data_IF_505791604893
#
_entry.id   IF_505791604893
#
_cell.length_a   1.000
_cell.length_b   1.000
_cell.length_c   1.000
_cell.angle_alpha   90.00
_cell.angle_beta   90.00
_cell.angle_gamma   90.00
#
_symmetry.space_group_name_H-M   'P 1'
#
loop_
_entity.id
_entity.type
_entity.pdbx_description
1 polymer ?
#
# COMPACT_ATOMS: atom_id res chain seq x y z
N UNK A 1 26.85 -19.67 -29.53
CA UNK A 1 26.68 -20.67 -28.21
C UNK A 1 25.10 -20.19 -28.00
N UNK A 2 24.26 -21.00 -27.75
CA UNK A 2 22.60 -20.90 -27.83
C UNK A 2 22.29 -19.89 -27.13
N UNK A 3 21.66 -19.25 -26.58
CA UNK A 3 21.46 -17.91 -25.66
C UNK A 3 20.19 -18.42 -25.83
N UNK A 4 19.73 -18.75 -24.54
CA UNK A 4 17.99 -18.65 -24.04
C UNK A 4 17.57 -17.08 -24.36
N UNK A 5 17.16 -17.27 -25.82
CA UNK A 5 16.32 -15.81 -26.43
C UNK A 5 15.31 -16.44 -25.97
N UNK A 6 14.80 -15.23 -25.50
CA UNK A 6 13.37 -14.56 -25.53
C UNK A 6 12.06 -15.56 -25.92
N UNK A 7 12.37 -15.76 -27.43
CA UNK A 7 11.67 -16.50 -27.91
C UNK A 7 10.86 -17.57 -27.18
N UNK A 8 12.39 -18.47 -27.36
CA UNK A 8 12.31 -19.76 -26.56
C UNK A 8 11.61 -20.08 -25.47
N UNK A 9 11.64 -19.05 -24.21
CA UNK A 9 11.05 -19.33 -23.43
C UNK A 9 9.39 -19.13 -23.45
N UNK A 10 9.06 -17.72 -24.30
CA UNK A 10 7.63 -17.87 -24.42
C UNK A 10 7.13 -19.34 -25.65
N UNK A 11 7.62 -19.90 -26.34
CA UNK A 11 7.23 -21.52 -26.60
C UNK A 11 7.29 -22.21 -25.88
N UNK A 12 8.26 -22.62 -25.02
CA UNK A 12 8.58 -23.54 -24.11
C UNK A 12 7.23 -23.13 -22.68
N UNK A 13 7.07 -22.24 -22.53
CA UNK A 13 5.87 -21.64 -21.87
C UNK A 13 4.33 -22.01 -22.53
N UNK A 14 4.22 -21.63 -23.82
CA UNK A 14 2.78 -22.54 -24.30
C UNK A 14 2.74 -23.38 -24.02
N UNK A 15 3.97 -24.50 -24.88
CA UNK A 15 3.62 -25.61 -24.40
C UNK A 15 3.13 -26.35 -22.93
N UNK A 16 3.97 -25.82 -22.14
CA UNK A 16 3.53 -26.13 -20.60
C UNK A 16 2.23 -25.66 -20.06
N UNK A 17 1.91 -24.38 -20.85
CA UNK A 17 0.17 -24.09 -20.93
C UNK A 17 -0.53 -24.75 -21.30
N UNK A 18 -0.50 -25.25 -22.27
CA UNK A 18 -1.35 -26.51 -22.82
C UNK A 18 -1.61 -27.78 -22.60
N UNK A 19 -0.09 -28.19 -21.52
CA UNK A 19 -0.20 -29.59 -21.03
C UNK A 19 -1.18 -29.42 -19.56
N UNK A 20 -0.22 -28.82 -19.03
CA UNK A 20 -1.16 -28.17 -17.45
C UNK A 20 -2.23 -27.82 -17.48
N UNK A 21 -2.88 -26.74 -18.72
CA UNK A 21 -4.10 -26.05 -19.13
C UNK A 21 -4.02 -24.81 -18.12
N UNK A 22 -4.63 -23.94 -18.56
CA UNK A 22 -5.11 -22.71 -17.95
C UNK A 22 -5.53 -23.45 -16.18
N UNK A 23 -6.47 -23.84 -15.87
CA UNK A 23 -7.32 -24.16 -14.61
C UNK A 23 -5.77 -24.10 -13.72
N UNK A 24 -5.07 -25.41 -13.87
CA UNK A 24 -4.26 -25.57 -12.59
C UNK A 24 -2.93 -24.57 -12.85
N UNK A 25 -2.46 -24.01 -13.39
CA UNK A 25 -1.75 -23.06 -13.52
C UNK A 25 -2.07 -21.89 -12.67
N UNK A 26 -2.99 -21.45 -13.10
CA UNK A 26 -3.91 -20.50 -12.34
C UNK A 26 -4.11 -20.79 -11.13
N UNK A 27 -4.74 -21.86 -10.41
CA UNK A 27 -4.77 -21.97 -9.13
C UNK A 27 -3.75 -21.98 -8.23
N UNK A 28 -2.69 -22.71 -9.02
CA UNK A 28 -0.65 -23.01 -8.36
C UNK A 28 -0.37 -21.42 -8.62
N UNK A 29 -0.37 -20.77 -9.41
CA UNK A 29 -0.29 -19.51 -9.16
C UNK A 29 -0.89 -18.56 -8.35
N UNK A 30 -2.14 -17.97 -8.55
CA UNK A 30 -2.80 -17.74 -6.97
C UNK A 30 -2.51 -18.41 -5.58
N UNK A 31 -2.36 -19.05 -5.38
CA UNK A 31 -1.27 -19.14 -3.95
C UNK A 31 0.21 -19.14 -3.83
N UNK A 32 1.09 -19.40 -4.74
CA UNK A 32 2.01 -18.69 -4.77
C UNK A 32 2.04 -17.31 -5.22
N UNK A 33 1.15 -16.77 -5.57
CA UNK A 33 1.20 -14.87 -5.44
C UNK A 33 0.47 -14.41 -4.24
N UNK A 34 -0.27 -15.48 -3.44
CA UNK A 34 -0.44 -14.80 -2.12
C UNK A 34 0.87 -15.07 -1.26
N UNK A 35 1.27 -16.21 -1.45
CA UNK A 35 2.60 -16.83 -0.64
C UNK A 35 3.73 -15.79 -0.81
N UNK A 36 4.51 -15.19 -1.90
CA UNK A 36 5.26 -14.16 -2.35
C UNK A 36 4.46 -12.68 -2.08
N UNK A 37 3.90 -12.48 -1.89
CA UNK A 37 2.61 -11.45 -1.68
C UNK A 37 3.41 -11.20 -0.02
N UNK A 38 2.75 -11.61 0.76
CA UNK A 38 2.90 -11.76 2.25
C UNK A 38 4.35 -12.04 2.49
N UNK A 39 5.28 -13.07 1.90
CA UNK A 39 6.79 -12.51 1.83
C UNK A 39 7.22 -11.37 1.76
N UNK A 40 7.26 -10.98 0.59
CA UNK A 40 7.02 -9.23 0.59
C UNK A 40 6.70 -7.92 0.95
N UNK A 41 5.51 -8.83 1.61
CA UNK A 41 4.88 -7.56 2.81
C UNK A 41 5.65 -7.53 4.02
N UNK A 42 6.38 -8.94 4.43
CA UNK A 42 6.94 -9.34 5.89
C UNK A 42 8.09 -8.79 5.67
N UNK A 43 9.00 -8.75 4.75
CA UNK A 43 10.08 -8.11 4.95
C UNK A 43 10.33 -6.86 4.26
N UNK A 44 9.53 -6.31 4.07
CA UNK A 44 8.67 -4.58 3.64
C UNK A 44 8.09 -4.07 4.93
N UNK A 45 7.37 -4.55 5.85
CA UNK A 45 7.73 -4.54 7.19
C UNK A 45 8.42 -4.08 8.23
N UNK A 46 10.09 -5.13 7.78
CA UNK A 46 10.81 -4.75 8.58
C UNK A 46 11.78 -3.44 8.03
N UNK A 47 11.21 -3.07 6.56
CA UNK A 47 12.10 -1.74 5.86
C UNK A 47 11.33 -0.46 6.72
N UNK A 48 9.79 -1.02 6.54
CA UNK A 48 8.74 0.35 6.78
C UNK A 48 7.76 0.53 7.63
N UNK A 49 8.73 -0.04 9.07
CA UNK A 49 8.25 0.87 10.21
C UNK A 49 8.29 2.23 10.49
N UNK A 50 8.52 3.09 9.28
CA UNK A 50 8.29 4.13 9.08
C UNK A 50 6.39 4.88 8.70
N UNK A 51 5.39 4.99 9.14
CA UNK A 51 4.64 5.55 8.69
C UNK A 51 4.83 6.66 7.55
N UNK A 52 4.64 6.38 6.39
CA UNK A 52 4.29 7.89 5.63
C UNK A 52 3.65 8.67 6.42
N UNK A 53 4.14 9.92 6.59
CA UNK A 53 3.34 10.82 7.30
C UNK A 53 2.01 11.33 6.26
N UNK A 54 0.58 10.95 6.87
CA UNK A 54 -0.09 11.68 6.36
C UNK A 54 -0.17 12.52 5.25
N UNK A 55 -0.09 12.92 3.92
CA UNK A 55 -0.31 14.22 2.57
C UNK A 55 -0.54 15.47 4.05
N UNK A 56 0.33 16.14 4.40
CA UNK A 56 -0.40 17.32 4.93
C UNK A 56 -1.32 17.28 4.30
N UNK A 57 -2.61 17.67 5.12
CA UNK A 57 -3.86 18.37 4.97
C UNK A 57 -3.66 19.84 5.28
N UNK A 58 -3.43 21.00 4.49
CA UNK A 58 -2.92 22.48 4.82
C UNK A 58 -4.64 22.61 5.48
N UNK A 59 -4.86 22.75 6.50
CA UNK A 59 -6.01 23.48 7.11
C UNK A 59 -6.26 24.86 6.41
N UNK A 60 -7.57 24.54 5.89
CA UNK A 60 -7.99 25.95 5.63
C UNK A 60 -7.95 26.79 6.43
N UNK A 61 -7.21 28.06 6.27
CA UNK A 61 -7.39 29.52 6.69
C UNK A 61 -8.15 29.68 7.33
N UNK A 62 -9.06 29.53 8.56
CA UNK A 62 -10.30 29.92 8.84
C UNK A 62 -10.02 31.40 9.81
N UNK A 63 -10.80 32.34 9.49
CA UNK A 63 -10.34 33.58 10.01
C UNK A 63 -10.67 33.80 11.68
N UNK A 64 -10.10 34.56 12.46
CA UNK A 64 -9.48 34.89 13.74
C UNK A 64 -10.62 34.76 14.87
N UNK A 65 -10.33 33.65 15.44
CA UNK A 65 -10.83 34.01 16.91
C UNK A 65 -10.91 35.03 17.88
N UNK A 66 -11.91 35.46 17.76
CA UNK A 66 -12.40 37.00 18.44
C UNK A 66 -11.62 36.39 20.03
N UNK A 67 -11.22 37.87 19.92
CA UNK A 67 -10.41 38.19 21.28
C UNK A 67 -11.20 38.23 22.55
N UNK A 68 -10.83 36.93 23.41
CA UNK A 68 -11.02 36.89 25.14
C UNK A 68 -12.42 37.30 25.75
N UNK A 69 -12.78 36.86 26.81
CA UNK A 69 -12.81 37.03 28.29
C UNK A 69 -14.23 36.90 28.46
N UNK A 70 -15.15 36.31 28.80
CA UNK A 70 -16.01 35.67 29.63
C UNK A 70 -15.09 36.21 31.07
N UNK A 71 -14.94 36.97 31.12
CA UNK A 71 -14.45 37.53 32.96
C UNK A 71 -15.96 38.00 33.62
N UNK A 72 -17.09 37.11 33.43
CA UNK A 72 -18.16 37.47 34.33
C UNK A 72 -17.96 36.65 35.73
N UNK A 73 -17.21 37.34 36.65
CA UNK A 73 -16.91 36.84 38.03
C UNK A 73 -16.19 37.79 38.92
N UNK A 74 -16.68 39.24 39.39
CA UNK A 74 -16.46 39.94 40.41
C UNK A 74 -17.69 41.18 40.71
N UNK A 75 -18.70 40.60 40.79
CA UNK A 75 -20.05 40.79 41.03
C UNK A 75 -19.79 40.73 42.44
N UNK A 76 -19.12 42.23 43.77
CA UNK A 76 -20.55 42.43 44.35
C UNK A 76 -19.99 44.04 44.97
N UNK A 77 -20.31 44.56 45.62
CA UNK A 77 -21.33 46.44 45.66
C UNK A 77 -20.91 47.21 46.27
N UNK A 78 -21.50 48.48 46.00
CA UNK A 78 -21.40 49.78 47.19
C UNK A 78 -20.13 50.62 47.08
#
# INVERSE_FOLDING_TARGET
MMGLSLPHLLIVALVVLVLFGRGRISEMMGDFGKGIKSFKQGMADDDSARPAPPPAQIPPAAAPAEPVAQQSSDQLPR
#
